data_IF_138337963525
#
_entry.id   IF_138337963525
#
_cell.length_a   1.000
_cell.length_b   1.000
_cell.length_c   1.000
_cell.angle_alpha   90.00
_cell.angle_beta   90.00
_cell.angle_gamma   90.00
#
_symmetry.space_group_name_H-M   'P 1'
#
loop_
_entity.id
_entity.type
_entity.pdbx_description
1 polymer ?
#
# COMPACT_ATOMS: atom_id res chain seq x y z
N UNK A 1 21.02 -19.62 -12.19
CA UNK A 1 20.25 -18.38 -11.50
C UNK A 1 18.56 -18.11 -11.14
N UNK A 2 17.70 -18.56 -10.64
CA UNK A 2 16.28 -18.78 -10.60
C UNK A 2 15.80 -17.15 -10.31
N UNK A 3 16.08 -15.80 -10.85
CA UNK A 3 15.07 -14.92 -10.40
C UNK A 3 13.71 -15.54 -9.81
N UNK A 4 13.86 -15.24 -8.68
CA UNK A 4 12.45 -15.54 -8.30
C UNK A 4 11.33 -14.23 -8.30
N UNK A 5 10.73 -14.08 -9.25
CA UNK A 5 9.62 -13.61 -9.93
C UNK A 5 8.79 -13.43 -8.52
N UNK A 6 8.83 -12.51 -7.89
CA UNK A 6 7.57 -11.84 -6.59
C UNK A 6 6.09 -12.08 -7.32
N UNK A 7 5.74 -13.05 -7.57
CA UNK A 7 4.20 -13.08 -7.91
C UNK A 7 3.47 -12.53 -6.90
N UNK A 8 3.92 -10.92 -6.72
CA UNK A 8 3.22 -10.29 -5.82
C UNK A 8 2.16 -9.02 -6.36
N UNK A 9 1.24 -9.00 -5.53
CA UNK A 9 0.02 -8.07 -6.01
C UNK A 9 0.50 -6.58 -5.16
N UNK A 10 0.13 -5.56 -6.48
CA UNK A 10 0.67 -4.32 -6.32
C UNK A 10 -0.02 -3.69 -4.95
N UNK A 11 -0.11 -3.08 -3.96
CA UNK A 11 -0.73 -2.75 -3.01
C UNK A 11 -0.48 -1.08 -3.04
N UNK A 12 -1.96 -0.42 -3.17
CA UNK A 12 -1.75 1.13 -3.17
C UNK A 12 -2.23 1.67 -1.83
N UNK A 13 -1.67 2.22 -1.07
CA UNK A 13 -2.11 3.00 -0.03
C UNK A 13 -2.84 4.37 -0.43
N UNK A 14 -4.35 4.22 -0.53
CA UNK A 14 -4.70 5.52 -1.03
C UNK A 14 -5.46 5.33 -2.23
N UNK A 15 -6.72 5.21 -2.44
CA UNK A 15 -7.49 5.84 -3.92
C UNK A 15 -7.75 6.89 -4.37
N UNK A 16 -6.58 8.16 -4.05
CA UNK A 16 -6.48 9.20 -3.91
C UNK A 16 -7.13 9.70 -5.65
N UNK A 17 -6.25 11.06 -5.28
CA UNK A 17 -6.43 11.56 -7.58
C UNK A 17 -5.51 11.06 -8.09
N UNK A 18 -4.11 10.18 -7.44
CA UNK A 18 -3.26 10.17 -8.27
C UNK A 18 -3.18 8.22 -8.11
N UNK A 19 -3.89 7.83 -7.13
CA UNK A 19 -3.80 6.15 -6.85
C UNK A 19 -4.43 5.68 -7.79
N UNK A 20 -5.73 6.47 -7.89
CA UNK A 20 -6.89 5.82 -8.71
C UNK A 20 -6.62 5.49 -10.15
N UNK A 21 -5.87 6.48 -10.94
CA UNK A 21 -5.09 6.66 -12.36
C UNK A 21 -3.83 5.94 -12.36
N UNK A 22 -3.02 5.42 -10.74
CA UNK A 22 -2.37 4.41 -11.12
C UNK A 22 -2.70 3.11 -11.33
N UNK A 23 -4.11 2.64 -10.17
CA UNK A 23 -4.07 1.55 -10.13
C UNK A 23 -5.09 0.95 -11.28
N UNK A 24 -5.70 2.21 -12.10
CA UNK A 24 -5.93 1.50 -13.32
C UNK A 24 -5.15 1.75 -14.29
N UNK A 25 -3.96 2.23 -14.50
CA UNK A 25 -3.11 2.35 -15.07
C UNK A 25 -1.93 0.50 -15.31
N UNK A 26 -1.58 0.42 -13.64
CA UNK A 26 -1.77 -0.93 -13.45
C UNK A 26 -2.13 -2.21 -13.91
N UNK A 27 -3.36 -2.17 -13.32
CA UNK A 27 -4.73 -2.90 -14.10
C UNK A 27 -4.16 -2.87 -15.61
N UNK A 28 -4.38 -2.11 -16.48
CA UNK A 28 -4.20 -2.18 -18.02
C UNK A 28 -2.99 -2.33 -18.52
N UNK A 29 -1.50 -2.66 -17.72
CA UNK A 29 -0.76 -3.16 -18.10
C UNK A 29 -0.36 -4.48 -17.37
N UNK A 30 -1.69 -5.12 -16.97
CA UNK A 30 -2.02 -6.78 -16.66
C UNK A 30 -1.33 -7.02 -15.58
N UNK A 31 -0.82 -5.64 -14.80
CA UNK A 31 -0.89 -6.39 -12.81
C UNK A 31 -1.78 -6.60 -12.17
N UNK A 32 -1.62 -6.95 -11.60
CA UNK A 32 -2.93 -7.72 -10.17
C UNK A 32 -2.75 -6.36 -9.18
N UNK A 33 -3.88 -5.45 -8.76
CA UNK A 33 -3.63 -4.09 -8.03
C UNK A 33 -4.81 -4.04 -6.78
N UNK A 34 -4.28 -3.91 -5.43
CA UNK A 34 -5.49 -3.85 -4.45
C UNK A 34 -5.20 -2.02 -4.19
N UNK A 35 -6.13 -1.86 -3.69
CA UNK A 35 -6.00 -0.19 -3.39
C UNK A 35 -6.73 -0.51 -2.32
N UNK A 36 -6.45 0.61 -1.19
CA UNK A 36 -6.91 1.00 -0.01
C UNK A 36 -7.47 2.61 -0.19
N UNK A 37 -9.28 2.35 0.44
CA UNK A 37 -9.38 4.02 0.96
C UNK A 37 -9.94 4.30 2.31
N UNK A 38 -9.85 5.01 3.00
CA UNK A 38 -10.37 5.67 4.11
C UNK A 38 -12.17 5.65 4.39
N UNK A 39 -13.01 5.49 3.46
CA UNK A 39 -14.67 5.63 3.45
C UNK A 39 -15.00 3.98 3.02
N UNK A 40 -15.79 3.23 3.86
CA UNK A 40 -16.44 1.75 3.17
C UNK A 40 -17.08 1.92 2.03
N UNK A 41 -17.99 3.60 1.91
CA UNK A 41 -19.09 3.42 0.57
C UNK A 41 -17.85 3.39 -0.61
N UNK A 42 -16.51 4.43 -0.53
CA UNK A 42 -16.03 4.72 -1.43
C UNK A 42 -15.17 3.14 -1.98
N UNK A 43 -14.88 2.05 -0.86
CA UNK A 43 -14.60 0.86 -1.35
C UNK A 43 -15.41 0.01 -2.19
N UNK A 44 -16.69 0.30 -1.58
CA UNK A 44 -18.05 -0.72 -2.57
C UNK A 44 -18.27 -0.05 -3.57
N UNK A 45 -18.22 0.98 -4.10
CA UNK A 45 -18.46 1.69 -5.12
C UNK A 45 -16.97 1.07 -6.02
N UNK A 46 -15.68 1.07 -5.53
CA UNK A 46 -14.79 0.95 -6.41
C UNK A 46 -14.32 -0.57 -6.82
N UNK A 47 -15.44 -1.36 -5.75
CA UNK A 47 -15.32 -2.78 -6.25
C UNK A 47 -15.85 -3.43 -6.97
N UNK A 48 -17.60 -2.42 -6.96
CA UNK A 48 -18.31 -2.31 -8.07
C UNK A 48 -18.14 -2.07 -9.48
N UNK A 49 -17.03 -0.98 -9.70
CA UNK A 49 -16.16 -0.90 -10.69
C UNK A 49 -14.98 -1.82 -11.22
N UNK A 50 -15.15 -3.21 -10.58
CA UNK A 50 -13.95 -3.81 -10.45
C UNK A 50 -12.57 -3.51 -9.90
N UNK A 51 -12.62 -2.46 -9.42
CA UNK A 51 -11.42 -2.41 -8.26
C UNK A 51 -11.07 -2.83 -7.32
N UNK A 52 -10.11 -3.85 -6.99
CA UNK A 52 -9.66 -4.78 -5.49
C UNK A 52 -9.52 -3.55 -4.44
N UNK A 53 -10.60 -2.97 -4.16
CA UNK A 53 -11.03 -2.01 -3.06
C UNK A 53 -11.19 -2.04 -1.51
N UNK A 54 -9.96 -1.83 -0.43
CA UNK A 54 -10.10 -2.05 0.46
C UNK A 54 -10.60 -0.91 1.79
N UNK A 55 -11.68 -0.91 2.31
CA UNK A 55 -11.09 0.05 3.59
C UNK A 55 -10.32 0.25 4.73
N UNK A 56 -9.31 0.44 4.73
CA UNK A 56 -8.26 1.17 5.68
C UNK A 56 -8.44 2.29 6.16
N UNK A 57 -8.23 2.16 7.32
CA UNK A 57 -7.89 4.09 8.45
C UNK A 57 -6.96 3.50 9.17
N UNK A 58 -5.55 4.26 8.85
CA UNK A 58 -4.37 4.59 9.67
C UNK A 58 -4.48 5.41 10.22
N UNK A 59 -4.48 5.13 11.85
CA UNK A 59 -4.08 6.21 12.64
C UNK A 59 -3.05 7.07 12.84
N UNK A 60 -3.60 8.20 12.93
CA UNK A 60 -2.15 9.06 12.70
C UNK A 60 -1.13 8.90 14.14
N UNK A 61 -1.65 8.21 15.30
CA UNK A 61 -0.23 7.65 15.73
C UNK A 61 0.91 7.52 15.63
N UNK A 62 1.88 8.31 16.27
CA UNK A 62 2.91 8.52 15.97
C UNK A 62 3.53 8.68 17.25
N UNK A 63 3.48 7.54 17.83
CA UNK A 63 4.56 7.26 19.24
C UNK A 63 5.69 8.53 19.47
N UNK A 64 5.57 9.23 20.63
CA UNK A 64 6.60 10.21 20.34
C UNK A 64 8.04 10.13 20.41
N UNK A 65 8.91 10.49 19.47
CA UNK A 65 10.36 9.94 19.57
C UNK A 65 10.84 9.82 21.30
N UNK A 66 11.23 8.87 21.47
CA UNK A 66 11.64 9.19 22.30
C UNK A 66 13.17 9.31 22.58
N UNK A 67 13.68 10.21 22.77
CA UNK A 67 15.16 10.54 22.63
C UNK A 67 16.27 9.70 23.21
N UNK A 68 15.71 8.84 24.50
CA UNK A 68 16.47 7.74 25.12
C UNK A 68 16.76 6.45 24.63
N UNK A 69 16.96 6.29 23.51
CA UNK A 69 17.78 5.22 23.40
C UNK A 69 18.54 5.34 22.21
N UNK A 70 19.66 5.63 22.57
CA UNK A 70 21.29 5.56 22.65
C UNK A 70 21.78 4.09 22.44
N UNK A 71 20.43 3.02 21.21
CA UNK A 71 20.80 2.19 21.73
C UNK A 71 21.95 1.93 19.69
N UNK A 72 22.94 1.92 20.25
CA UNK A 72 23.91 1.08 19.73
C UNK A 72 23.51 0.43 18.40
N UNK A 73 23.20 0.54 17.42
CA UNK A 73 23.21 -0.29 16.15
C UNK A 73 24.29 -0.79 16.16
N UNK A 74 24.33 -2.24 15.99
CA UNK A 74 25.58 -2.76 16.01
C UNK A 74 25.43 -2.54 14.41
N UNK A 75 26.58 -2.15 13.74
CA UNK A 75 26.92 -2.06 12.36
C UNK A 75 27.17 -3.53 11.49
N UNK A 76 26.21 -3.93 11.11
CA UNK A 76 26.55 -5.56 10.53
C UNK A 76 26.77 -4.87 8.91
N UNK A 77 28.24 -5.21 8.74
CA UNK A 77 28.86 -4.85 7.49
C UNK A 77 28.29 -6.16 6.63
N UNK A 78 27.59 -5.79 5.51
CA UNK A 78 27.14 -6.51 4.31
C UNK A 78 28.06 -5.81 2.97
#
# INVERSE_FOLDING_TARGET
>A
MTEQHIAGMIGILGAGWLGLPLARALLAAGKPVAVTVSSAEKAARLQGEGIAAHPLTISAEMPPLNKKSSGRFPARVW
#
